data_IF_798338153924
#
_entry.id   IF_798338153924
#
_cell.length_a   1.000
_cell.length_b   1.000
_cell.length_c   1.000
_cell.angle_alpha   90.00
_cell.angle_beta   90.00
_cell.angle_gamma   90.00
#
_symmetry.space_group_name_H-M   'P 1'
#
loop_
_entity.id
_entity.type
_entity.pdbx_description
1 polymer ?
#
# COMPACT_ATOMS: atom_id res chain seq x y z
N UNK A 1 -2.92 2.28 3.93
CA UNK A 1 -2.10 1.92 4.65
C UNK A 1 -1.28 2.61 5.77
N UNK A 2 -0.42 3.74 5.03
CA UNK A 2 0.68 4.31 5.81
C UNK A 2 0.13 5.68 6.90
N UNK A 3 -1.47 5.80 6.44
CA UNK A 3 -2.12 7.10 7.60
C UNK A 3 -2.25 6.27 8.54
N UNK A 4 -2.76 4.96 8.52
CA UNK A 4 -3.14 4.09 9.55
C UNK A 4 -2.04 3.93 10.61
N UNK A 5 -0.94 3.45 10.01
CA UNK A 5 -0.15 3.40 11.07
C UNK A 5 0.87 4.64 11.59
N UNK A 6 0.85 5.73 10.90
CA UNK A 6 1.24 7.08 11.41
C UNK A 6 0.13 7.45 12.68
N UNK A 7 0.86 8.02 13.74
CA UNK A 7 0.06 8.23 15.02
C UNK A 7 -0.56 9.86 15.29
N UNK A 8 0.24 10.56 14.15
CA UNK A 8 -0.27 11.67 14.35
C UNK A 8 -1.15 12.66 13.20
N UNK A 9 -1.28 11.94 12.36
CA UNK A 9 -1.98 11.91 11.19
C UNK A 9 -3.75 12.34 11.44
N UNK A 10 -3.94 13.68 11.33
CA UNK A 10 -5.51 13.74 11.21
C UNK A 10 -6.18 12.42 10.37
N UNK A 11 -5.27 12.17 9.23
CA UNK A 11 -6.10 11.13 8.32
C UNK A 11 -6.01 9.67 8.77
N UNK A 12 -5.63 9.24 9.90
CA UNK A 12 -5.65 7.55 10.40
C UNK A 12 -6.74 7.44 11.35
N UNK A 13 -8.10 8.34 11.32
CA UNK A 13 -9.46 8.14 11.39
C UNK A 13 -10.08 7.44 10.31
N UNK A 14 -10.03 8.08 9.03
CA UNK A 14 -10.34 7.59 7.82
C UNK A 14 -9.64 6.86 7.26
N UNK A 15 -8.46 6.42 7.45
CA UNK A 15 -7.62 5.69 7.17
C UNK A 15 -7.98 4.29 7.62
N UNK A 16 -8.15 3.93 8.94
CA UNK A 16 -8.75 2.92 10.05
C UNK A 16 -10.33 2.63 9.10
N UNK A 17 -11.00 3.74 9.05
CA UNK A 17 -12.69 3.60 8.48
C UNK A 17 -12.37 3.12 7.06
N UNK A 18 -11.45 3.22 6.02
CA UNK A 18 -11.33 2.77 4.89
C UNK A 18 -10.55 0.97 4.83
N UNK A 19 -9.95 0.66 6.38
CA UNK A 19 -9.36 -0.45 6.31
C UNK A 19 -10.98 -1.49 6.85
N UNK A 20 -11.86 -1.19 7.26
CA UNK A 20 -12.58 -1.84 7.67
C UNK A 20 -13.26 -2.08 6.84
N UNK A 21 -13.95 -1.17 5.32
CA UNK A 21 -14.07 -1.75 4.18
C UNK A 21 -13.61 -3.31 3.73
N UNK A 22 -12.77 -3.63 3.91
CA UNK A 22 -12.18 -4.95 3.27
C UNK A 22 -11.72 -4.29 1.87
N UNK A 23 -10.47 -3.18 2.28
CA UNK A 23 -9.53 -2.90 0.76
C UNK A 23 -8.75 -4.06 0.30
N UNK A 24 -8.88 -3.71 -0.97
CA UNK A 24 -7.53 -4.72 -2.04
C UNK A 24 -6.34 -3.90 -1.35
N UNK A 25 -5.21 -4.11 -1.40
CA UNK A 25 -3.91 -3.48 -1.64
C UNK A 25 -2.97 -4.51 -2.28
N UNK A 26 -1.73 -3.91 -2.63
CA UNK A 26 -0.51 -4.43 -3.35
C UNK A 26 0.81 -5.01 -2.64
N UNK A 27 1.27 -5.82 -2.25
CA UNK A 27 2.27 -6.26 -1.40
C UNK A 27 3.44 -5.17 -1.49
N UNK A 28 3.74 -4.43 -2.48
CA UNK A 28 4.32 -2.92 -2.50
C UNK A 28 3.99 -2.09 -1.50
N UNK A 29 2.29 -1.80 -1.67
CA UNK A 29 1.64 -0.95 -0.45
C UNK A 29 2.49 -1.58 1.26
N UNK A 30 2.31 -2.35 1.31
CA UNK A 30 3.10 -3.14 2.69
C UNK A 30 4.78 -3.27 2.67
N UNK A 31 4.97 -3.15 2.03
CA UNK A 31 6.67 -2.88 1.69
C UNK A 31 6.67 -1.42 2.18
N UNK A 32 6.17 -0.67 1.30
CA UNK A 32 6.04 0.87 1.95
C UNK A 32 5.92 1.47 3.39
N UNK A 33 5.05 0.12 3.70
CA UNK A 33 4.54 0.79 5.34
C UNK A 33 5.52 -0.03 6.27
N UNK A 34 5.71 -1.06 5.75
CA UNK A 34 6.82 -1.74 6.78
C UNK A 34 8.28 -0.81 6.92
N UNK A 35 8.90 -0.23 5.53
CA UNK A 35 10.45 0.54 5.51
C UNK A 35 9.87 2.06 5.98
N UNK A 36 8.52 2.49 6.11
CA UNK A 36 8.41 3.64 6.98
C UNK A 36 8.23 3.82 8.60
N UNK A 37 7.41 2.47 8.81
CA UNK A 37 7.90 2.15 10.32
C UNK A 37 9.32 1.92 10.60
N UNK A 38 9.93 1.20 9.85
CA UNK A 38 11.61 0.95 9.88
C UNK A 38 11.85 2.49 10.03
N UNK A 39 12.42 3.29 9.31
CA UNK A 39 13.04 4.33 8.95
C UNK A 39 12.48 5.45 9.56
N UNK A 40 11.31 5.64 9.31
CA UNK A 40 10.69 6.96 10.48
C UNK A 40 10.26 6.87 11.48
N UNK A 41 9.90 5.56 12.06
CA UNK A 41 9.91 5.38 13.50
C UNK A 41 10.66 4.93 14.33
N UNK A 42 11.55 4.36 13.46
CA UNK A 42 12.71 3.03 14.27
C UNK A 42 12.25 2.18 14.86
N UNK A 43 11.15 1.33 14.59
CA UNK A 43 10.36 0.73 15.06
C UNK A 43 11.65 -0.34 14.46
N UNK A 44 11.62 -1.76 15.59
CA UNK A 44 12.81 -3.17 15.07
C UNK A 44 11.28 -4.65 14.49
N UNK A 45 11.59 -4.93 13.79
CA UNK A 45 11.09 -6.07 12.53
C UNK A 45 9.96 -6.65 13.58
N UNK A 46 10.21 -7.27 15.25
CA UNK A 46 9.26 -7.92 15.40
C UNK A 46 8.29 -6.48 15.83
N UNK A 47 7.99 -5.74 16.10
CA UNK A 47 6.92 -4.59 16.58
C UNK A 47 6.06 -4.46 15.15
N UNK A 48 7.24 -4.37 14.23
CA UNK A 48 6.66 -4.07 12.62
C UNK A 48 5.28 -5.00 12.14
N UNK A 49 5.96 -6.03 12.12
CA UNK A 49 5.39 -7.50 12.22
C UNK A 49 4.13 -7.66 13.16
N UNK A 50 4.16 -7.45 14.39
CA UNK A 50 2.89 -7.53 15.18
C UNK A 50 1.83 -6.40 15.25
N UNK A 51 2.62 -5.12 14.23
CA UNK A 51 1.80 -4.36 14.05
C UNK A 51 0.92 -4.53 12.39
N UNK A 52 1.93 -4.76 12.19
CA UNK A 52 1.45 -5.21 10.39
C UNK A 52 0.45 -6.21 10.03
N UNK A 53 0.15 -7.12 11.26
CA UNK A 53 -0.88 -8.48 11.02
C UNK A 53 -2.24 -7.99 11.93
N UNK A 54 -2.10 -7.09 12.19
CA UNK A 54 -3.31 -6.60 12.52
C UNK A 54 -4.15 -6.17 11.64
N UNK A 55 -3.16 -5.35 10.66
CA UNK A 55 -3.62 -4.90 9.52
C UNK A 55 -4.27 -5.75 8.17
N UNK A 56 -3.43 -6.56 8.00
CA UNK A 56 -3.61 -7.76 6.86
C UNK A 56 -4.54 -8.73 7.46
N UNK A 57 -4.78 -8.46 8.20
CA UNK A 57 -6.10 -9.55 8.48
C UNK A 57 -7.58 -8.87 8.18
N UNK A 58 -7.40 -7.66 7.89
CA UNK A 58 -8.67 -6.52 7.78
C UNK A 58 -9.00 -5.77 5.94
N UNK A 59 -7.58 -6.96 4.90
CA UNK A 59 -7.47 -6.47 3.82
C UNK A 59 -6.84 -7.86 2.77
N UNK A 60 -7.30 -7.33 1.72
CA UNK A 60 -6.96 -8.67 0.79
C UNK A 60 -5.69 -7.68 -0.23
N UNK A 61 -4.26 -8.83 0.61
CA UNK A 61 -3.25 -8.25 -0.29
C UNK A 61 -2.87 -9.28 -1.71
N UNK A 62 -2.62 -8.64 -2.47
CA UNK A 62 -2.69 -9.21 -4.16
C UNK A 62 -1.11 -8.87 -3.98
N UNK A 63 -0.42 -9.61 -5.16
CA UNK A 63 1.35 -9.98 -5.80
C UNK A 63 0.85 -8.58 -6.21
N UNK A 64 2.79 -8.71 -6.49
CA UNK A 64 2.86 -7.55 -7.94
C UNK A 64 3.61 -8.89 -8.95
N UNK A 65 2.90 -8.83 -9.88
CA UNK A 65 3.85 -9.84 -10.69
C UNK A 65 4.39 -8.88 -11.84
N UNK A 66 5.23 -9.83 -12.78
CA UNK A 66 5.35 -9.16 -13.93
C UNK A 66 4.25 -8.31 -15.08
N UNK A 67 3.30 -9.03 -15.28
CA UNK A 67 2.36 -8.43 -15.48
C UNK A 67 1.87 -6.87 -15.23
N UNK A 68 1.84 -6.91 -13.78
CA UNK A 68 2.05 -5.46 -13.23
C UNK A 68 3.20 -4.80 -13.70
N UNK A 69 4.01 -4.91 -13.28
CA UNK A 69 5.32 -3.86 -13.68
C UNK A 69 5.44 -3.94 -15.36
N UNK A 70 4.89 -4.94 -16.17
CA UNK A 70 5.09 -4.38 -17.57
C UNK A 70 4.07 -3.36 -17.66
N UNK A 71 2.63 -3.59 -16.71
CA UNK A 71 1.87 -2.48 -17.06
C UNK A 71 2.19 -1.01 -16.42
N UNK A 72 3.19 -1.00 -15.09
CA UNK A 72 3.38 0.00 -14.64
C UNK A 72 4.48 0.64 -15.82
N UNK A 73 5.48 -0.12 -16.15
CA UNK A 73 6.33 0.91 -17.31
C UNK A 73 5.15 1.83 -18.64
N UNK A 74 4.49 1.03 -19.09
CA UNK A 74 3.90 1.40 -20.57
C UNK A 74 3.06 2.74 -19.38
N UNK A 75 2.16 2.69 -18.12
CA UNK A 75 2.27 3.75 -17.22
C UNK A 75 3.11 5.14 -17.22
N UNK A 76 4.20 4.60 -16.75
CA UNK A 76 5.33 5.74 -16.55
C UNK A 76 5.67 6.55 -17.99
N UNK A 77 6.03 5.83 -18.80
CA UNK A 77 5.81 6.03 -19.54
C UNK A 77 5.23 7.21 -20.58
N UNK A 78 3.52 6.12 -20.75
CA UNK A 78 2.63 7.20 -21.49
C UNK A 78 2.00 8.65 -20.27
N UNK A 79 2.24 8.68 -19.18
CA UNK A 79 1.51 9.79 -17.99
C UNK A 79 2.89 10.08 -17.34
N UNK A 80 3.74 9.59 -17.63
CA UNK A 80 5.08 10.37 -16.62
C UNK A 80 4.99 10.24 -14.85
N UNK A 81 4.04 9.70 -14.55
CA UNK A 81 4.14 8.81 -13.19
C UNK A 81 5.59 8.48 -12.81
N UNK A 82 5.84 8.32 -11.14
CA UNK A 82 7.10 8.09 -11.30
C UNK A 82 6.84 6.53 -10.86
N UNK A 83 7.76 5.80 -10.92
CA UNK A 83 7.86 3.90 -10.88
C UNK A 83 7.19 3.30 -9.84
N UNK A 84 6.92 3.97 -8.97
CA UNK A 84 6.52 3.42 -7.84
C UNK A 84 5.21 4.20 -7.82
N UNK A 85 4.31 4.66 -8.18
CA UNK A 85 3.03 5.64 -8.53
C UNK A 85 2.55 4.56 -9.48
N UNK A 86 3.43 4.46 -10.60
CA UNK A 86 2.78 3.97 -11.60
C UNK A 86 2.38 1.85 -11.62
N UNK A 87 3.65 1.42 -10.35
CA UNK A 87 3.11 0.58 -9.75
C UNK A 87 1.90 0.01 -9.36
N UNK A 88 1.84 0.77 -8.36
CA UNK A 88 0.79 0.70 -7.15
C UNK A 88 -1.06 1.11 -8.20
N UNK A 89 -0.70 2.25 -9.12
CA UNK A 89 -1.70 2.40 -10.33
C UNK A 89 -1.76 1.09 -10.94
N UNK A 90 -0.99 0.45 -11.55
CA UNK A 90 -1.08 -0.99 -12.83
C UNK A 90 -1.76 -2.07 -11.71
N UNK A 91 -1.05 -2.22 -10.17
CA UNK A 91 -1.79 -3.30 -9.94
C UNK A 91 -3.32 -2.65 -9.08
N UNK A 92 -3.39 -1.73 -8.74
CA UNK A 92 -5.10 -1.41 -8.83
C UNK A 92 -5.85 -1.56 -9.99
N UNK A 93 -5.27 -0.98 -11.53
CA UNK A 93 -6.12 -1.64 -12.52
C UNK A 93 -6.18 -2.99 -12.99
N UNK A 94 -4.87 -3.78 -12.55
CA UNK A 94 -4.93 -5.33 -12.70
C UNK A 94 -6.47 -6.32 -11.59
N UNK A 95 -6.63 -5.47 -10.67
CA UNK A 95 -7.92 -5.68 -9.88
C UNK A 95 -9.26 -5.16 -9.91
N UNK A 96 -9.21 -4.68 -11.05
CA UNK A 96 -10.77 -3.63 -10.74
C UNK A 96 -10.83 -2.90 -9.70
N UNK A 97 -9.93 -2.31 -9.42
CA UNK A 97 -10.49 -1.08 -8.05
C UNK A 97 -10.81 -0.01 -8.95
N UNK A 98 -12.22 0.75 -8.57
CA UNK A 98 -12.64 1.79 -9.46
C UNK A 98 -11.85 3.00 -8.22
N UNK A 99 -11.60 2.67 -7.11
CA UNK A 99 -12.10 3.72 -6.15
C UNK A 99 -10.66 3.48 -5.72
N UNK A 100 -9.46 4.87 -5.70
CA UNK A 100 -7.97 5.11 -5.18
C UNK A 100 -8.48 5.17 -4.01
N UNK A 101 -7.14 5.59 -2.67
CA UNK A 101 -7.01 6.05 -1.78
C UNK A 101 -5.83 5.93 -0.69
#
# INVERSE_FOLDING_TARGET
MIYAVDVDSPKKKIALQLLLTGPIISIQVVNECSNVLHKKFQLDYTRIAKIMDNYLKKVTVVPITMQTINLAWKMGEKYRYSYYDSLVIASALEHNCTIFY
#
